data_IF_998094408526
#
_entry.id   IF_998094408526
#
_cell.length_a   1.000
_cell.length_b   1.000
_cell.length_c   1.000
_cell.angle_alpha   90.00
_cell.angle_beta   90.00
_cell.angle_gamma   90.00
#
_symmetry.space_group_name_H-M   'P 1'
#
loop_
_entity.id
_entity.type
_entity.pdbx_description
1 polymer ?
#
# COMPACT_ATOMS: atom_id res chain seq x y z
N UNK A 1 4.61 -13.32 -3.64
CA UNK A 1 5.59 -13.93 -3.56
C UNK A 1 6.67 -12.69 -4.80
N UNK A 2 8.01 -12.81 -4.46
CA UNK A 2 8.50 -12.11 -5.36
C UNK A 2 8.82 -13.37 -6.65
N UNK A 3 8.56 -13.49 -7.77
CA UNK A 3 8.54 -14.17 -9.21
C UNK A 3 9.64 -13.24 -9.54
N UNK A 4 10.79 -13.21 -9.19
CA UNK A 4 12.24 -13.04 -9.74
C UNK A 4 13.14 -14.05 -9.86
N UNK A 5 12.57 -14.78 -10.91
CA UNK A 5 13.32 -16.16 -11.35
C UNK A 5 14.20 -15.80 -13.25
N UNK A 6 15.48 -15.01 -12.60
CA UNK A 6 16.55 -15.29 -13.45
C UNK A 6 17.71 -16.22 -13.56
N UNK A 7 17.97 -17.40 -14.17
CA UNK A 7 18.98 -18.15 -13.76
C UNK A 7 20.07 -17.81 -14.82
N UNK A 8 20.99 -16.29 -14.11
CA UNK A 8 22.22 -15.70 -14.93
C UNK A 8 23.43 -15.53 -13.46
N UNK A 9 23.89 -16.38 -13.54
CA UNK A 9 25.14 -17.12 -12.79
C UNK A 9 24.95 -15.85 -11.40
N UNK A 10 24.31 -16.21 -10.70
CA UNK A 10 24.27 -15.95 -9.23
C UNK A 10 25.02 -17.15 -8.37
N UNK A 11 26.09 -16.35 -7.90
CA UNK A 11 26.87 -17.18 -6.95
C UNK A 11 26.51 -17.46 -5.70
N UNK A 12 25.54 -17.33 -5.14
CA UNK A 12 24.65 -17.18 -4.24
C UNK A 12 23.15 -17.26 -4.15
N UNK A 13 22.84 -18.49 -4.81
CA UNK A 13 21.28 -18.50 -4.06
C UNK A 13 20.75 -17.82 -2.69
N UNK A 14 20.00 -16.67 -2.78
CA UNK A 14 19.61 -15.74 -1.65
C UNK A 14 18.55 -17.31 -1.09
N UNK A 15 18.25 -17.29 0.57
CA UNK A 15 17.24 -18.04 0.89
C UNK A 15 16.45 -17.42 0.59
N UNK A 16 14.88 -18.56 0.00
CA UNK A 16 13.64 -17.82 0.20
C UNK A 16 13.32 -16.48 1.23
N UNK A 17 12.53 -15.69 0.79
CA UNK A 17 11.99 -15.08 1.88
C UNK A 17 10.46 -15.53 2.44
N UNK A 18 11.47 -15.92 3.56
CA UNK A 18 10.25 -16.78 3.97
C UNK A 18 9.77 -15.87 5.37
N UNK A 19 8.56 -15.19 5.37
CA UNK A 19 8.11 -14.31 6.43
C UNK A 19 7.63 -15.45 8.11
N UNK A 20 7.62 -15.08 8.97
CA UNK A 20 7.71 -15.95 10.25
C UNK A 20 6.30 -15.26 11.11
N UNK A 21 5.32 -16.34 10.90
CA UNK A 21 4.66 -15.87 11.80
C UNK A 21 4.53 -16.32 13.07
N UNK A 22 4.34 -15.19 14.35
CA UNK A 22 4.87 -14.79 15.28
C UNK A 22 3.20 -15.02 16.50
N UNK A 23 2.28 -15.35 15.98
CA UNK A 23 1.24 -15.94 16.51
C UNK A 23 0.13 -14.78 16.65
N UNK A 24 0.47 -13.70 16.26
CA UNK A 24 -0.45 -12.67 16.90
C UNK A 24 -2.03 -12.28 15.80
N UNK A 25 -2.35 -11.19 16.11
CA UNK A 25 -3.27 -10.91 15.34
C UNK A 25 -3.21 -11.02 13.67
N UNK A 26 -4.09 -11.14 13.02
CA UNK A 26 -3.86 -11.08 11.33
C UNK A 26 -5.90 -10.36 11.22
N UNK A 27 -6.04 -9.53 9.84
CA UNK A 27 -6.86 -9.51 9.80
C UNK A 27 -7.96 -9.88 8.77
N UNK A 28 -9.11 -10.53 8.57
CA UNK A 28 -9.95 -10.89 8.06
C UNK A 28 -10.86 -10.86 8.07
N UNK A 29 -11.83 -11.25 7.25
CA UNK A 29 -13.86 -11.20 6.85
C UNK A 29 -13.66 -10.10 6.74
N UNK A 30 -15.10 -9.53 6.85
CA UNK A 30 -15.17 -8.13 6.26
C UNK A 30 -14.67 -7.46 6.66
N UNK A 31 -13.53 -6.44 6.17
CA UNK A 31 -12.67 -5.48 6.54
C UNK A 31 -12.82 -4.40 6.11
N UNK A 32 -13.70 -3.28 6.63
CA UNK A 32 -13.61 -1.72 6.14
C UNK A 32 -12.61 -1.25 6.60
N UNK A 33 -12.57 -0.76 4.98
CA UNK A 33 -10.99 0.40 4.94
C UNK A 33 -12.13 1.74 4.73
N UNK A 34 -11.88 2.52 5.88
CA UNK A 34 -11.95 3.91 5.89
C UNK A 34 -11.27 5.06 5.14
N UNK A 35 -11.08 6.17 4.85
CA UNK A 35 -10.45 6.88 4.48
C UNK A 35 -10.21 8.16 4.71
N UNK A 36 -10.15 9.18 4.84
CA UNK A 36 -9.58 10.30 5.57
C UNK A 36 -8.86 11.06 4.32
N UNK A 37 -9.22 12.11 4.01
CA UNK A 37 -8.60 12.67 3.26
C UNK A 37 -8.04 13.99 3.64
N UNK A 38 -6.86 14.36 4.18
CA UNK A 38 -6.24 15.63 4.33
C UNK A 38 -5.72 16.15 3.50
N UNK A 39 -6.16 17.43 3.17
CA UNK A 39 -5.89 18.41 2.31
C UNK A 39 -6.69 18.17 1.41
N UNK A 40 -6.37 18.69 -0.04
CA UNK A 40 -6.91 19.25 -1.22
C UNK A 40 -6.96 17.89 -2.00
N UNK A 41 -8.06 17.11 -2.27
CA UNK A 41 -7.70 15.85 -3.33
C UNK A 41 -9.03 16.07 -4.37
N UNK A 42 -8.80 15.94 -5.35
CA UNK A 42 -9.64 15.97 -6.65
C UNK A 42 -10.61 14.81 -6.47
N UNK A 43 -11.92 15.33 -7.17
CA UNK A 43 -12.98 13.85 -7.32
C UNK A 43 -12.28 12.60 -8.25
N UNK A 44 -11.16 12.70 -9.29
CA UNK A 44 -10.74 11.94 -10.12
C UNK A 44 -9.81 11.40 -9.13
N UNK A 45 -9.22 11.82 -8.72
CA UNK A 45 -7.47 11.13 -7.65
C UNK A 45 -8.56 10.84 -6.33
N UNK A 46 -9.49 10.70 -5.69
CA UNK A 46 -10.57 9.93 -5.03
C UNK A 46 -10.94 9.36 -5.45
N UNK A 47 -11.68 9.00 -6.58
CA UNK A 47 -12.03 7.67 -7.41
C UNK A 47 -10.99 6.48 -8.02
N UNK A 48 -9.76 7.20 -7.90
CA UNK A 48 -8.73 6.35 -8.30
C UNK A 48 -8.61 5.34 -7.40
N UNK A 49 -7.96 5.66 -5.76
CA UNK A 49 -8.15 5.13 -4.86
C UNK A 49 -8.87 4.29 -4.35
N UNK A 50 -10.87 4.84 -4.11
CA UNK A 50 -11.78 4.06 -4.04
C UNK A 50 -11.78 2.87 -5.37
N UNK A 51 -11.74 3.34 -6.28
CA UNK A 51 -11.84 1.60 -7.31
C UNK A 51 -10.48 1.08 -7.26
N UNK A 52 -9.23 1.04 -6.67
CA UNK A 52 -8.10 0.34 -5.95
C UNK A 52 -8.48 -0.24 -4.91
N UNK A 53 -9.64 -0.14 -4.16
CA UNK A 53 -9.83 -0.30 -2.84
C UNK A 53 -11.34 -1.79 -3.10
N UNK A 54 -11.74 -1.33 -3.88
CA UNK A 54 -13.18 -2.17 -4.39
C UNK A 54 -12.73 -3.24 -5.32
N UNK A 55 -11.69 -2.65 -6.15
CA UNK A 55 -10.97 -4.04 -6.98
C UNK A 55 -10.42 -5.62 -5.86
N UNK A 56 -9.75 -5.06 -4.63
CA UNK A 56 -8.96 -5.97 -4.20
C UNK A 56 -10.43 -6.95 -3.97
N UNK A 57 -11.24 -7.12 -3.90
CA UNK A 57 -12.51 -7.96 -3.94
C UNK A 57 -13.79 -8.30 -4.89
N UNK A 58 -13.01 -7.78 -5.95
CA UNK A 58 -13.88 -8.19 -7.44
C UNK A 58 -13.59 -9.34 -7.86
N UNK A 59 -13.75 -10.48 -7.54
CA UNK A 59 -13.42 -11.70 -8.00
C UNK A 59 -14.04 -12.22 -9.33
N UNK A 60 -13.30 -12.28 -10.44
CA UNK A 60 -14.04 -12.44 -11.32
C UNK A 60 -14.40 -11.74 -12.74
N UNK A 61 -14.91 -10.33 -12.44
CA UNK A 61 -15.02 -9.39 -13.62
C UNK A 61 -13.63 -8.37 -14.36
N UNK A 62 -12.63 -8.90 -13.36
CA UNK A 62 -11.81 -8.20 -14.22
C UNK A 62 -10.50 -8.97 -15.36
N UNK A 63 -9.77 -8.35 -16.22
CA UNK A 63 -9.09 -9.32 -17.81
C UNK A 63 -8.13 -8.90 -16.19
N UNK A 64 -7.48 -10.66 -16.71
CA UNK A 64 -5.92 -10.91 -15.81
C UNK A 64 -4.98 -10.56 -16.47
N UNK A 65 -4.53 -10.17 -15.74
CA UNK A 65 -3.77 -10.33 -14.32
C UNK A 65 -4.64 -9.38 -13.56
N UNK A 66 -5.52 -9.13 -12.51
CA UNK A 66 -6.38 -8.69 -11.46
C UNK A 66 -6.20 -8.53 -10.08
N UNK A 67 -6.41 -7.09 -9.81
CA UNK A 67 -6.28 -6.74 -8.40
C UNK A 67 -6.41 -7.60 -7.40
N UNK A 68 -7.79 -8.37 -7.60
CA UNK A 68 -8.14 -9.36 -6.79
C UNK A 68 -7.54 -10.65 -6.64
N UNK A 69 -7.07 -11.05 -7.42
CA UNK A 69 -5.81 -11.91 -7.97
C UNK A 69 -4.01 -12.00 -7.27
N UNK A 70 -3.80 -10.86 -6.98
CA UNK A 70 -2.80 -10.02 -6.17
C UNK A 70 -3.33 -9.85 -4.85
N UNK A 71 -4.28 -9.63 -4.56
CA UNK A 71 -4.81 -9.36 -3.09
C UNK A 71 -4.99 -11.09 -2.29
N UNK A 72 -5.25 -12.12 -3.21
CA UNK A 72 -5.52 -13.40 -2.66
C UNK A 72 -4.32 -13.94 -2.40
N UNK A 73 -3.17 -13.57 -3.24
CA UNK A 73 -1.39 -14.22 -2.11
C UNK A 73 -1.38 -13.31 -0.66
N UNK A 74 -2.13 -12.17 -0.57
CA UNK A 74 -1.69 -11.49 1.02
C UNK A 74 -2.93 -12.90 1.61
N UNK A 75 -4.08 -13.37 0.99
CA UNK A 75 -5.07 -14.48 2.14
C UNK A 75 -4.32 -15.55 1.59
N UNK A 76 -3.38 -15.68 1.36
CA UNK A 76 -2.61 -17.24 2.00
C UNK A 76 -1.75 -17.24 3.05
N UNK A 77 -1.76 -15.71 3.71
CA UNK A 77 -0.93 -15.95 5.05
C UNK A 77 -1.81 -16.27 6.05
N UNK A 78 -3.08 -16.18 6.40
CA UNK A 78 -3.69 -16.57 6.89
C UNK A 78 -4.26 -17.73 7.00
N UNK A 79 -4.47 -18.55 5.71
CA UNK A 79 -4.59 -19.69 5.54
C UNK A 79 -3.20 -20.73 6.19
N UNK A 80 -1.97 -20.26 5.76
CA UNK A 80 -0.46 -20.83 6.36
C UNK A 80 -0.66 -20.70 8.16
N UNK A 81 -1.16 -19.80 8.42
CA UNK A 81 -1.49 -19.43 9.59
C UNK A 81 -2.44 -20.77 10.51
N UNK A 82 -3.23 -21.28 10.03
CA UNK A 82 -4.29 -21.82 10.43
C UNK A 82 -5.32 -21.66 10.14
N UNK A 83 -6.12 -20.24 9.89
CA UNK A 83 -6.77 -19.59 10.13
C UNK A 83 -7.40 -18.96 8.59
N UNK A 84 -7.65 -20.43 7.80
CA UNK A 84 -8.34 -19.92 6.50
C UNK A 84 -9.87 -19.28 6.74
N UNK A 85 -9.48 -18.27 5.91
CA UNK A 85 -10.74 -17.17 6.26
C UNK A 85 -10.66 -15.94 5.12
N UNK A 86 -11.87 -15.84 4.13
CA UNK A 86 -11.72 -15.02 3.39
C UNK A 86 -11.41 -13.14 3.93
N UNK A 87 -11.01 -12.56 3.18
CA UNK A 87 -10.42 -10.94 3.47
C UNK A 87 -11.63 -10.32 2.19
N UNK A 88 -12.78 -9.70 2.78
CA UNK A 88 -13.65 -9.05 1.98
C UNK A 88 -13.40 -7.61 2.60
N UNK A 89 -12.59 -6.77 1.56
CA UNK A 89 -11.72 -5.63 1.26
C UNK A 89 -13.21 -4.89 1.42
N UNK A 90 -14.03 -3.75 1.93
CA UNK A 90 -14.67 -3.05 1.81
C UNK A 90 -14.57 -1.70 2.00
N UNK A 91 -15.03 -0.79 0.65
CA UNK A 91 -14.74 0.78 0.67
C UNK A 91 -15.53 1.53 2.10
N UNK A 92 -15.51 1.53 3.17
CA UNK A 92 -16.05 2.43 4.14
C UNK A 92 -16.65 4.12 4.30
N UNK A 93 -16.50 4.00 5.91
CA UNK A 93 -16.78 6.11 5.56
C UNK A 93 -15.36 7.00 5.44
N UNK A 94 -15.85 7.72 4.60
CA UNK A 94 -15.20 8.53 4.20
C UNK A 94 -15.03 9.58 4.67
N UNK A 95 -13.77 10.39 5.29
CA UNK A 95 -13.57 11.85 6.07
C UNK A 95 -12.77 12.54 5.74
N UNK A 96 -13.61 14.11 5.28
CA UNK A 96 -12.85 14.97 4.17
C UNK A 96 -12.09 15.80 4.91
N UNK A 97 -11.43 16.32 5.20
CA UNK A 97 -10.53 17.18 5.69
C UNK A 97 -9.79 18.39 4.76
N UNK A 98 -10.44 18.86 4.26
CA UNK A 98 -10.08 19.96 3.00
C UNK A 98 -8.62 20.98 3.62
N UNK A 99 -9.42 21.42 4.60
CA UNK A 99 -9.03 22.81 5.63
C UNK A 99 -7.92 22.81 6.23
N UNK A 100 -7.05 21.32 6.23
CA UNK A 100 -6.16 20.47 6.87
C UNK A 100 -6.21 20.99 8.29
N UNK A 101 -6.99 20.80 9.32
CA UNK A 101 -7.40 20.87 10.63
C UNK A 101 -6.13 20.89 11.71
N UNK A 102 -5.39 20.42 11.38
CA UNK A 102 -4.01 20.47 12.00
C UNK A 102 -2.84 21.02 11.70
N UNK A 103 -3.20 21.95 10.56
CA UNK A 103 -1.88 22.61 9.93
C UNK A 103 -1.56 21.59 8.44
N UNK A 104 -0.52 22.12 7.40
CA UNK A 104 0.22 22.01 6.62
C UNK A 104 1.25 20.65 6.93
N UNK A 105 1.96 21.02 7.93
CA UNK A 105 2.86 20.53 8.85
C UNK A 105 2.75 19.59 10.17
N UNK A 106 2.65 18.36 9.85
CA UNK A 106 2.35 16.97 10.84
C UNK A 106 4.08 16.48 11.48
N UNK A 107 3.74 16.40 12.80
CA UNK A 107 4.48 14.95 13.02
C UNK A 107 3.89 13.92 12.85
N UNK A 108 4.81 12.97 12.61
CA UNK A 108 4.05 11.77 12.25
C UNK A 108 2.97 11.16 13.85
N UNK A 109 3.38 11.33 14.79
CA UNK A 109 2.58 11.26 16.27
C UNK A 109 1.17 12.22 15.83
N UNK A 110 0.90 12.68 15.12
CA UNK A 110 -0.57 13.60 14.82
C UNK A 110 -1.20 12.32 13.66
N UNK A 111 -0.94 11.34 12.95
CA UNK A 111 -1.42 10.62 12.51
C UNK A 111 -2.55 10.24 12.85
N UNK A 112 -2.11 9.37 14.03
CA UNK A 112 -3.07 8.67 14.95
C UNK A 112 -4.20 9.50 15.11
N UNK A 113 -4.23 10.58 15.62
CA UNK A 113 -5.40 11.51 15.39
C UNK A 113 -6.36 11.75 13.98
N UNK A 114 -5.86 11.89 13.28
CA UNK A 114 -6.48 11.77 11.77
C UNK A 114 -6.97 10.37 11.64
N UNK A 115 -6.85 9.30 11.93
CA UNK A 115 -7.39 8.34 11.81
C UNK A 115 -8.08 8.15 12.89
N UNK A 116 -8.04 8.12 14.13
CA UNK A 116 -9.67 8.52 15.10
C UNK A 116 -10.49 8.85 14.34
N UNK A 117 -10.89 10.24 13.81
CA UNK A 117 -11.30 10.37 13.03
C UNK A 117 -12.87 9.56 12.37
N UNK A 118 -12.06 8.43 11.57
CA UNK A 118 -12.64 7.72 10.71
C UNK A 118 -12.59 6.42 11.04
N UNK A 119 -12.57 6.06 12.39
CA UNK A 119 -12.32 5.20 13.34
C UNK A 119 -13.38 3.71 13.05
N UNK A 120 -13.60 2.77 12.68
CA UNK A 120 -14.69 1.76 12.73
C UNK A 120 -14.04 0.32 13.85
N UNK A 121 -14.90 -0.63 13.91
CA UNK A 121 -15.07 -1.64 14.36
C UNK A 121 -14.32 -2.69 13.40
N UNK A 122 -13.53 -3.63 13.54
CA UNK A 122 -12.87 -4.69 12.96
C UNK A 122 -12.72 -3.61 11.53
N UNK A 123 -11.88 -2.72 11.24
CA UNK A 123 -11.72 -2.14 10.24
C UNK A 123 -10.35 -1.35 10.31
N UNK A 124 -9.72 -0.94 9.66
CA UNK A 124 -8.60 0.01 9.31
C UNK A 124 -8.97 1.29 8.59
N UNK A 125 -8.18 2.59 9.23
CA UNK A 125 -8.05 3.64 8.67
C UNK A 125 -7.29 4.37 8.01
N UNK A 126 -7.45 4.46 6.45
CA UNK A 126 -6.19 5.06 5.32
C UNK A 126 -6.31 6.43 5.24
N UNK A 127 -5.33 7.13 6.25
CA UNK A 127 -5.30 8.65 6.09
C UNK A 127 -4.21 9.01 5.43
N UNK A 128 -4.92 9.49 4.56
CA UNK A 128 -3.84 10.11 2.87
C UNK A 128 -4.11 11.86 3.04
N UNK A 129 -2.57 12.07 2.95
CA UNK A 129 -2.39 13.62 2.70
C UNK A 129 -1.86 14.30 1.42
N UNK A 130 -2.53 15.31 1.32
CA UNK A 130 -2.43 15.87 -0.03
C UNK A 130 -1.01 16.55 -0.66
N UNK A 131 -0.66 16.57 -1.97
CA UNK A 131 0.63 16.77 -1.72
C UNK A 131 1.38 18.01 -1.47
N UNK A 132 0.88 19.18 -1.27
CA UNK A 132 0.74 20.10 -0.52
C UNK A 132 1.21 19.97 1.21
N UNK A 133 0.82 18.95 2.05
CA UNK A 133 1.00 18.55 3.50
C UNK A 133 2.04 17.76 3.80
N UNK A 134 2.97 18.33 4.36
CA UNK A 134 4.38 17.92 4.69
C UNK A 134 3.88 17.80 5.52
N UNK A 135 4.63 15.73 6.22
CA UNK A 135 4.68 15.09 7.40
C UNK A 135 5.93 14.89 8.19
N UNK A 136 6.54 14.44 8.97
CA UNK A 136 7.58 14.49 9.38
C UNK A 136 8.39 13.14 9.17
N UNK A 137 9.40 12.94 8.49
CA UNK A 137 10.13 11.54 7.93
C UNK A 137 9.54 11.44 6.26
N UNK A 138 8.23 11.95 5.47
CA UNK A 138 8.32 11.62 4.37
C UNK A 138 9.24 12.54 3.03
N UNK A 139 9.58 11.00 2.02
CA UNK A 139 10.41 11.32 1.10
C UNK A 139 11.67 11.66 2.05
N UNK A 140 11.94 11.01 3.22
CA UNK A 140 13.25 10.59 3.74
C UNK A 140 13.22 9.23 4.05
N UNK A 141 12.45 8.76 4.75
CA UNK A 141 12.87 7.42 5.62
C UNK A 141 10.97 6.69 5.12
N UNK A 142 10.31 6.93 4.55
CA UNK A 142 9.02 6.46 4.32
C UNK A 142 8.17 6.99 3.49
N UNK A 143 7.65 6.44 2.31
CA UNK A 143 6.07 6.78 1.64
C UNK A 143 4.91 7.06 2.81
N UNK A 144 4.88 6.08 3.20
CA UNK A 144 3.79 6.11 4.42
C UNK A 144 3.99 5.14 5.24
N UNK A 145 2.95 4.45 6.06
CA UNK A 145 3.16 3.74 7.05
C UNK A 145 1.70 2.95 7.92
N UNK A 146 2.14 2.04 8.22
CA UNK A 146 1.22 1.39 9.26
C UNK A 146 1.38 1.33 10.64
N UNK A 147 0.07 1.95 11.37
CA UNK A 147 0.63 1.41 12.99
C UNK A 147 -0.91 1.12 13.82
N UNK A 148 -0.75 1.15 14.67
CA UNK A 148 -2.10 0.93 15.61
C UNK A 148 -2.20 2.03 16.74
N UNK A 149 -3.29 2.02 17.11
CA UNK A 149 -3.86 3.22 18.43
C UNK A 149 -5.18 2.41 19.25
N UNK A 150 -5.22 2.72 20.85
CA UNK A 150 -6.22 2.39 21.23
C UNK A 150 -7.60 2.33 20.90
N UNK A 151 -8.42 2.16 20.67
CA UNK A 151 -9.61 2.34 20.22
C UNK A 151 -10.28 3.85 21.36
N UNK A 152 -10.02 3.94 22.43
CA UNK A 152 -10.39 5.06 23.52
C UNK A 152 -9.32 4.65 24.75
N UNK A 153 -9.19 5.70 25.24
CA UNK A 153 -8.61 5.69 26.62
C UNK A 153 -9.09 4.37 27.49
N UNK A 154 -7.90 4.01 27.85
CA UNK A 154 -8.30 2.64 28.73
C UNK A 154 -8.96 1.06 28.60
N UNK A 155 -8.91 1.48 26.49
CA UNK A 155 -9.85 0.17 26.41
C UNK A 155 -8.13 -0.78 25.81
N UNK A 156 -8.76 -2.22 26.01
CA UNK A 156 -7.42 -2.46 25.09
C UNK A 156 -7.06 -3.23 23.72
N UNK A 157 -8.83 -2.87 22.95
CA UNK A 157 -9.05 -2.82 21.58
C UNK A 157 -8.29 -1.56 21.34
N UNK A 158 -7.50 -2.43 20.03
CA UNK A 158 -6.77 -1.38 19.34
C UNK A 158 -7.70 -1.44 17.47
N UNK A 159 -7.30 -0.08 17.07
CA UNK A 159 -7.31 -0.16 15.84
C UNK A 159 -6.07 -0.13 14.78
N UNK A 160 -6.35 -0.25 13.71
CA UNK A 160 -5.36 -0.27 13.13
C UNK A 160 -5.31 0.73 11.60
N UNK A 161 -4.17 1.83 11.47
CA UNK A 161 -4.58 2.97 10.36
C UNK A 161 -3.11 2.45 9.49
N UNK A 162 -3.42 3.48 8.46
CA UNK A 162 -2.23 3.48 7.47
C UNK A 162 -2.26 5.13 7.25
N UNK A 163 -0.69 5.51 7.09
CA UNK A 163 -0.78 6.99 6.55
C UNK A 163 -0.13 6.43 5.30
N UNK A 164 -0.45 7.49 3.93
CA UNK A 164 0.35 7.50 3.08
C UNK A 164 0.20 9.08 2.47
N UNK A 165 1.30 9.45 1.53
CA UNK A 165 1.78 10.67 1.36
C UNK A 165 1.62 10.96 -0.16
N UNK A 166 0.51 11.88 -0.55
CA UNK A 166 1.01 11.84 -2.42
C UNK A 166 2.40 12.80 -1.94
N UNK A 167 3.35 12.14 -2.87
CA UNK A 167 4.68 12.89 -3.10
C UNK A 167 5.13 13.92 -4.49
N UNK A 168 4.29 13.79 -4.91
CA UNK A 168 4.18 14.73 -6.65
C UNK A 168 4.61 15.90 -5.97
N UNK A 169 4.68 16.57 -4.97
CA UNK A 169 5.48 17.85 -5.54
C UNK A 169 6.53 17.81 -4.06
N UNK A 170 7.15 16.67 -3.70
CA UNK A 170 8.07 16.23 -2.77
C UNK A 170 9.27 15.86 -3.24
N UNK A 171 8.83 14.52 -3.18
CA UNK A 171 9.98 13.34 -3.79
C UNK A 171 9.26 12.21 -4.66
N UNK A 172 8.52 12.61 -5.67
CA UNK A 172 7.98 11.74 -6.55
C UNK A 172 8.65 10.59 -7.28
N UNK A 173 10.36 10.79 -7.58
CA UNK A 173 11.28 10.13 -7.94
C UNK A 173 11.55 8.86 -6.77
N UNK A 174 11.14 9.07 -5.58
CA UNK A 174 11.17 8.05 -4.08
C UNK A 174 9.62 7.70 -4.24
N UNK A 175 8.89 7.98 -4.11
CA UNK A 175 7.33 7.29 -3.68
C UNK A 175 6.57 7.14 -5.08
N UNK A 176 6.78 7.32 -5.98
CA UNK A 176 5.84 7.44 -7.31
C UNK A 176 6.35 6.66 -8.43
N UNK A 177 8.25 5.77 -8.20
CA UNK A 177 8.36 5.29 -9.24
C UNK A 177 7.86 4.16 -9.06
N UNK A 178 7.92 3.50 -10.10
CA UNK A 178 8.40 3.23 -11.53
C UNK A 178 8.02 4.90 -12.40
N UNK A 179 6.92 5.45 -11.88
CA UNK A 179 6.25 6.40 -12.87
C UNK A 179 6.99 8.00 -12.85
N UNK A 180 8.08 8.27 -12.07
CA UNK A 180 8.80 9.50 -12.10
C UNK A 180 10.58 9.08 -11.87
N UNK A 181 11.27 9.95 -12.38
CA UNK A 181 12.47 9.44 -12.92
C UNK A 181 13.28 9.36 -11.39
N UNK A 182 13.78 8.28 -10.71
CA UNK A 182 14.17 8.02 -9.37
C UNK A 182 15.39 9.37 -9.35
N UNK A 183 15.88 9.99 -7.82
CA UNK A 183 16.75 10.35 -7.83
C UNK A 183 18.15 9.82 -7.30
N UNK A 184 18.45 8.55 -7.58
CA UNK A 184 19.39 7.84 -7.73
C UNK A 184 19.00 6.48 -8.23
N UNK A 185 20.24 5.81 -8.88
CA UNK A 185 19.96 4.51 -9.40
C UNK A 185 19.93 4.54 -11.15
N UNK A 186 19.22 3.44 -11.91
CA UNK A 186 19.46 3.31 -13.38
C UNK A 186 18.46 4.51 -13.76
N UNK A 187 18.89 5.35 -14.59
CA UNK A 187 18.29 6.62 -15.24
C UNK A 187 17.05 6.37 -16.36
N UNK A 188 16.65 5.22 -16.11
CA UNK A 188 15.74 5.17 -17.53
C UNK A 188 14.86 6.07 -17.93
N UNK A 189 14.25 6.04 -18.50
CA UNK A 189 13.00 7.25 -18.48
C UNK A 189 11.62 6.61 -17.86
N UNK A 190 11.13 7.31 -17.41
CA UNK A 190 9.78 6.78 -16.63
C UNK A 190 8.72 6.46 -17.06
N UNK A 191 8.13 5.19 -16.72
CA UNK A 191 6.95 4.63 -16.96
C UNK A 191 5.67 5.63 -17.03
N UNK A 192 4.57 5.40 -17.73
CA UNK A 192 3.60 6.42 -18.03
C UNK A 192 2.46 5.76 -16.94
N UNK A 193 2.17 6.56 -16.14
CA UNK A 193 1.11 6.09 -14.81
C UNK A 193 -0.18 5.96 -15.21
N UNK A 194 -0.97 4.51 -14.74
CA UNK A 194 -2.03 3.72 -15.32
C UNK A 194 -3.21 5.10 -15.19
N UNK A 195 -3.50 5.77 -14.05
CA UNK A 195 -4.25 6.56 -13.75
C UNK A 195 -4.27 8.42 -14.56
N UNK A 196 -2.84 8.32 -14.77
CA UNK A 196 -2.37 9.69 -15.66
C UNK A 196 -2.30 10.62 -14.51
N UNK A 197 -2.13 10.28 -13.32
CA UNK A 197 -1.86 10.97 -12.14
C UNK A 197 -0.57 10.06 -11.69
N UNK A 198 0.76 11.09 -11.80
CA UNK A 198 2.00 10.33 -11.13
C UNK A 198 2.05 10.25 -9.67
N UNK A 199 1.07 10.73 -8.89
CA UNK A 199 1.35 11.20 -7.66
C UNK A 199 0.23 10.42 -6.80
N UNK A 200 -0.81 10.16 -7.51
CA UNK A 200 -1.61 9.32 -6.77
C UNK A 200 -1.31 7.69 -7.25
N UNK A 201 -0.73 7.86 -8.48
CA UNK A 201 -0.79 6.16 -8.91
C UNK A 201 0.81 6.04 -7.84
N UNK A 202 1.70 6.63 -7.50
CA UNK A 202 2.77 6.26 -6.46
C UNK A 202 1.88 6.05 -5.13
N UNK A 203 0.47 7.24 -4.72
CA UNK A 203 0.04 6.27 -3.46
C UNK A 203 -0.36 5.14 -3.96
N UNK A 204 -1.26 4.54 -4.88
CA UNK A 204 -1.92 3.19 -4.88
C UNK A 204 -0.55 2.09 -4.32
N UNK A 205 0.63 2.35 -4.96
CA UNK A 205 1.79 1.34 -4.86
C UNK A 205 2.05 0.82 -3.28
N UNK A 206 2.11 2.26 -2.61
CA UNK A 206 2.12 2.73 -1.21
C UNK A 206 0.82 2.03 -0.15
N UNK A 207 -0.10 2.00 -0.73
CA UNK A 207 -1.69 1.83 -0.31
C UNK A 207 -1.64 0.18 -0.88
N UNK A 208 -1.56 -0.62 -1.92
CA UNK A 208 -1.72 -1.53 -1.89
C UNK A 208 -0.15 -2.35 -0.43
N UNK A 209 1.30 -1.79 -0.71
CA UNK A 209 2.15 -2.51 -0.10
C UNK A 209 1.80 -2.37 1.76
N UNK A 210 1.23 -1.29 1.85
CA UNK A 210 1.33 -0.95 3.52
C UNK A 210 -0.12 -1.65 4.09
N UNK A 211 -1.48 -2.07 3.24
CA UNK A 211 -2.69 -2.83 3.42
C UNK A 211 -2.36 -4.57 3.97
N UNK A 212 -1.47 -4.80 3.01
CA UNK A 212 -1.10 -5.82 2.66
C UNK A 212 0.19 -6.42 4.27
N UNK A 213 0.92 -5.28 4.76
CA UNK A 213 1.77 -5.17 6.00
C UNK A 213 0.52 -5.41 7.28
N UNK A 214 -0.63 -4.29 6.61
CA UNK A 214 -1.56 -4.05 8.37
C UNK A 214 -2.68 -5.58 8.15
N UNK A 215 -2.99 -6.12 7.15
CA UNK A 215 -3.53 -7.03 7.13
C UNK A 215 -2.68 -8.69 8.34
N UNK A 216 -1.43 -8.45 7.64
CA UNK A 216 -0.58 -10.01 7.91
C UNK A 216 0.33 -9.41 9.19
N UNK A 217 0.27 -8.50 9.53
CA UNK A 217 1.08 -7.82 11.33
C UNK A 217 0.73 -6.49 11.57
N UNK A 218 -0.93 -6.43 11.94
CA UNK A 218 -1.70 -5.15 11.97
C UNK A 218 -1.09 -4.66 13.94
N UNK A 219 -0.56 -5.28 14.35
CA UNK A 219 -0.24 -5.06 15.52
C UNK A 219 1.70 -5.41 16.03
N UNK A 220 2.36 -5.78 15.38
CA UNK A 220 3.67 -6.04 15.63
C UNK A 220 3.76 -7.47 16.04
N UNK A 221 3.25 -7.96 15.69
CA UNK A 221 2.88 -9.42 16.60
C UNK A 221 2.38 -10.47 15.60
N UNK A 222 1.94 -10.47 14.03
CA UNK A 222 1.64 -11.21 13.33
C UNK A 222 2.93 -11.47 12.25
N UNK A 223 3.22 -11.62 11.33
CA UNK A 223 4.34 -11.70 10.21
C UNK A 223 5.05 -10.67 9.79
N UNK A 224 6.32 -11.17 10.22
CA UNK A 224 7.47 -10.46 9.79
C UNK A 224 8.83 -11.34 10.05
N UNK A 225 10.02 -10.43 9.30
CA UNK A 225 11.59 -10.95 9.28
C UNK A 225 11.85 -9.96 9.93
N UNK A 226 13.12 -10.54 10.79
CA UNK A 226 14.31 -9.22 11.64
C UNK A 226 13.70 -9.03 12.52
N UNK A 227 14.53 -7.80 13.35
CA UNK A 227 14.13 -7.64 14.49
C UNK A 227 12.68 -7.20 14.49
N UNK A 228 11.88 -6.99 15.75
CA UNK A 228 10.55 -6.55 15.38
C UNK A 228 10.76 -4.73 15.86
N UNK A 229 11.59 -4.27 16.20
CA UNK A 229 12.36 -2.84 16.00
C UNK A 229 12.07 -2.34 14.44
N UNK A 230 12.70 -3.28 13.01
CA UNK A 230 12.83 -3.05 11.81
C UNK A 230 12.66 -4.19 10.92
N UNK A 231 10.78 -4.27 10.98
CA UNK A 231 10.18 -5.73 10.54
C UNK A 231 10.08 -5.65 9.01
N UNK A 232 10.92 -7.06 8.64
CA UNK A 232 10.54 -7.08 6.74
C UNK A 232 9.13 -7.63 7.20
N UNK A 233 7.66 -7.14 6.29
CA UNK A 233 6.38 -7.43 6.10
C UNK A 233 6.02 -7.90 5.08
N UNK A 234 4.93 -8.73 5.04
CA UNK A 234 4.42 -8.78 3.29
C UNK A 234 4.44 -7.38 2.39
N UNK A 235 4.72 -7.63 0.84
CA UNK A 235 4.94 -6.71 0.12
C UNK A 235 6.22 -5.31 0.40
N UNK A 236 6.41 -5.54 1.96
CA UNK A 236 7.96 -4.44 1.80
C UNK A 236 9.56 -4.99 1.22
N UNK A 237 9.12 -6.65 1.03
CA UNK A 237 10.20 -6.96 1.45
C UNK A 237 11.01 -7.45 0.06
N UNK A 238 10.37 -6.92 -1.56
CA UNK A 238 10.86 -6.64 -2.40
C UNK A 238 10.55 -5.22 -3.34
N UNK A 239 10.42 -4.22 -2.40
CA UNK A 239 10.10 -3.07 -3.17
C UNK A 239 10.81 -2.59 -4.94
N UNK A 240 9.74 -2.17 -5.51
CA UNK A 240 10.12 -2.34 -6.61
C UNK A 240 9.68 -2.84 -8.00
N UNK A 241 9.44 -4.49 -7.12
CA UNK A 241 9.23 -5.25 -7.83
C UNK A 241 7.56 -6.20 -8.53
N UNK A 242 7.22 -5.66 -9.61
CA UNK A 242 5.89 -5.19 -9.91
C UNK A 242 5.57 -6.29 -11.21
N UNK A 243 6.66 -7.00 -11.66
CA UNK A 243 6.50 -7.99 -13.07
C UNK A 243 7.57 -9.13 -12.91
N UNK A 244 7.62 -9.88 -13.82
CA UNK A 244 8.17 -10.87 -14.09
C UNK A 244 9.67 -10.39 -14.29
N UNK A 245 10.84 -11.27 -13.97
CA UNK A 245 12.30 -10.88 -14.58
C UNK A 245 12.78 -9.11 -13.78
N UNK A 246 12.13 -8.76 -12.89
CA UNK A 246 12.35 -7.67 -12.07
C UNK A 246 13.64 -7.74 -11.42
N UNK A 247 14.29 -6.50 -11.81
CA UNK A 247 15.66 -6.33 -10.78
C UNK A 247 15.86 -4.84 -10.22
N UNK A 248 16.71 -4.70 -9.17
CA UNK A 248 17.27 -3.56 -8.83
C UNK A 248 17.05 -2.33 -10.20
N UNK A 249 16.29 -1.73 -10.16
CA UNK A 249 15.85 -0.26 -10.96
C UNK A 249 15.13 -0.71 -12.70
N UNK A 250 14.63 -1.96 -12.63
CA UNK A 250 13.86 -2.40 -13.72
C UNK A 250 12.52 -2.77 -13.19
N UNK A 251 11.46 -2.50 -13.56
CA UNK A 251 9.99 -2.87 -12.56
C UNK A 251 9.45 -4.38 -13.00
N UNK A 252 10.57 -4.90 -14.00
CA UNK A 252 10.18 -5.84 -14.61
C UNK A 252 8.93 -5.91 -15.87
N UNK A 253 8.56 -7.18 -16.50
CA UNK A 253 7.53 -7.32 -17.59
C UNK A 253 6.59 -6.91 -17.08
N UNK A 254 5.89 -5.40 -17.47
CA UNK A 254 4.70 -5.31 -16.82
C UNK A 254 4.00 -4.95 -18.72
N UNK A 255 2.17 -5.03 -18.53
CA UNK A 255 1.55 -4.85 -19.19
C UNK A 255 1.32 -3.42 -19.80
N UNK A 256 1.17 -3.12 -20.88
CA UNK A 256 1.53 -1.47 -21.38
C UNK A 256 -0.22 -1.44 -22.10
N UNK A 257 -0.80 -0.47 -22.29
CA UNK A 257 -1.22 0.08 -22.69
C UNK A 257 -1.55 0.84 -24.27
N UNK A 258 -2.23 -0.06 -24.82
CA UNK A 258 -1.86 0.64 -26.77
C UNK A 258 -2.03 1.91 -26.82
N UNK A 259 -3.40 2.69 -26.19
CA UNK A 259 -3.71 3.78 -26.33
C UNK A 259 -2.99 4.60 -25.62
N UNK A 260 -3.34 4.65 -24.13
CA UNK A 260 -2.14 5.80 -23.42
C UNK A 260 -0.52 5.38 -23.47
N UNK A 261 0.04 4.13 -23.58
CA UNK A 261 1.34 3.84 -23.12
C UNK A 261 1.13 3.46 -21.09
N UNK A 262 0.19 3.43 -20.66
CA UNK A 262 0.23 3.36 -19.35
C UNK A 262 0.87 2.18 -19.09
N UNK A 263 1.59 1.75 -18.21
CA UNK A 263 2.01 0.60 -17.39
C UNK A 263 1.61 0.19 -16.40
N UNK A 264 1.18 -1.05 -16.20
CA UNK A 264 0.48 -1.76 -14.96
C UNK A 264 1.05 -3.49 -15.10
N UNK A 265 0.79 -3.67 -13.81
CA UNK A 265 1.11 -5.26 -13.40
C UNK A 265 -0.52 -6.07 -12.88
N UNK A 266 -1.53 -5.27 -12.65
CA UNK A 266 -2.70 -5.50 -12.48
C UNK A 266 -4.09 -4.54 -13.48
N UNK A 267 -5.24 -5.15 -13.58
CA UNK A 267 -6.43 -4.71 -13.54
C UNK A 267 -7.51 -4.69 -12.80
N UNK A 268 -8.05 -3.49 -12.17
CA UNK A 268 -9.01 -3.28 -11.03
C UNK A 268 -10.57 -2.61 -12.02
N UNK A 269 -11.12 -2.18 -11.46
CA UNK A 269 -12.09 -2.12 -11.65
C UNK A 269 -11.98 -0.71 -12.57
N UNK A 270 -13.32 -0.30 -13.39
CA UNK A 270 -13.56 1.04 -13.73
C UNK A 270 -12.66 1.48 -14.97
N UNK A 271 -11.79 0.56 -15.50
CA UNK A 271 -10.50 0.61 -16.57
C UNK A 271 -9.35 1.14 -15.47
N UNK A 272 -9.09 0.60 -14.23
CA UNK A 272 -7.55 1.05 -13.64
C UNK A 272 -6.60 0.46 -13.25
#
# INVERSE_FOLDING_TARGET
MCLGERRLTALVQQPPLVLTYHKGALLQGDLLVNVVWYGHFTAVQRSIVGDFIASLSQKGKEKSPAVSSWWELTEEYSAKAGRPSTTNVLLGKQVVDEKCSLGKSLKRTQIKDLAAKAVAFNGITLVLTSKDVAVEGFCMSSCGLHDSAPLAKGLKEKFAYIWVGNSETQCPGQCAWPFHQPLYGPQTPPLVAPNGDVGVDGMIINIASLLAGTVTNPFGNGYFQGAATAPMEAASACPGMYGKNAYPGYAGDLLVDSASGASYNANGVNGR
#
